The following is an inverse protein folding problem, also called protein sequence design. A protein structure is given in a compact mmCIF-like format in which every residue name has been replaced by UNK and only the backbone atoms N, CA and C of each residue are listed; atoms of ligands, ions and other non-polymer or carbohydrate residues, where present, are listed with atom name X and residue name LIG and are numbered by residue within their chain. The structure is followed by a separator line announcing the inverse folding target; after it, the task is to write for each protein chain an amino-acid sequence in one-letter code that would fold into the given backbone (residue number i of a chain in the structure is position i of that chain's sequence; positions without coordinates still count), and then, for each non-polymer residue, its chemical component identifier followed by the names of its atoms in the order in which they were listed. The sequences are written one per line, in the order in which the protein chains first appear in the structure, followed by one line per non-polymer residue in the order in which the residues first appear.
data_IF_849569095493
#
_entry.id   IF_849569095493
#
_cell.length_a   1.000
_cell.length_b   1.000
_cell.length_c   1.000
_cell.angle_alpha   90.00
_cell.angle_beta   90.00
_cell.angle_gamma   90.00
#
_symmetry.space_group_name_H-M   'P 1'
#
loop_
_entity.id
_entity.type
_entity.pdbx_description
1 polymer ?
#
# COMPACT_ATOMS: atom_id res chain seq x y z
N UNK A 1 -12.48 -6.27 -6.06
CA UNK A 1 -12.96 -5.07 -6.17
C UNK A 1 -13.60 -4.85 -4.86
N UNK A 2 -14.86 -5.40 -4.59
CA UNK A 2 -16.33 -5.54 -3.66
C UNK A 2 -15.52 -4.99 -2.28
N UNK A 3 -14.58 -5.89 -2.12
CA UNK A 3 -13.79 -5.79 -0.57
C UNK A 3 -12.99 -4.34 -0.57
N UNK A 4 -12.36 -4.36 -1.72
CA UNK A 4 -11.93 -2.99 -1.66
C UNK A 4 -12.10 -1.95 -1.56
N UNK A 5 -13.35 -1.66 -1.79
CA UNK A 5 -14.29 -0.55 -2.13
C UNK A 5 -15.17 -0.42 -0.79
N UNK A 6 -15.28 -1.81 -0.24
CA UNK A 6 -16.09 -1.82 1.09
C UNK A 6 -14.83 -1.57 2.21
N UNK A 7 -13.82 -2.03 2.40
CA UNK A 7 -12.43 -1.26 2.94
C UNK A 7 -12.59 -0.13 3.09
N UNK A 8 -12.53 1.15 1.43
CA UNK A 8 -13.27 2.46 1.97
C UNK A 8 -14.25 3.01 2.10
N UNK A 9 -15.12 2.13 2.24
CA UNK A 9 -16.37 2.19 2.81
C UNK A 9 -16.10 2.52 4.50
N UNK A 10 -15.52 1.82 4.69
CA UNK A 10 -15.08 1.05 6.73
C UNK A 10 -14.01 2.28 7.37
N UNK A 11 -12.94 3.01 6.00
CA UNK A 11 -12.59 3.99 6.47
C UNK A 11 -13.38 5.70 6.49
N UNK A 12 -13.74 5.74 7.59
CA UNK A 12 -14.70 6.65 8.19
C UNK A 12 -14.03 8.10 7.45
N UNK A 13 -14.22 8.35 6.50
CA UNK A 13 -13.87 9.67 5.53
C UNK A 13 -15.28 10.04 5.73
N UNK A 14 -15.21 10.92 7.05
CA UNK A 14 -16.50 11.93 7.06
C UNK A 14 -16.41 12.80 5.83
N UNK A 15 -18.00 12.94 5.35
CA UNK A 15 -18.16 13.72 4.45
C UNK A 15 -17.98 15.22 4.79
N UNK A 16 -17.29 15.75 3.84
CA UNK A 16 -16.93 17.47 3.77
C UNK A 16 -18.74 18.00 4.28
N UNK A 17 -18.93 18.76 5.05
CA UNK A 17 -20.43 19.16 5.77
C UNK A 17 -20.50 20.19 4.55
N UNK A 18 -21.32 19.86 3.37
CA UNK A 18 -21.99 21.48 3.04
C UNK A 18 -23.05 21.31 2.72
N UNK A 19 -24.15 22.14 3.61
CA UNK A 19 -25.20 22.81 3.87
C UNK A 19 -26.06 22.54 2.41
N UNK A 20 -27.31 21.54 2.54
CA UNK A 20 -28.64 22.01 2.30
C UNK A 20 -29.01 21.95 0.60
N UNK A 21 -29.48 21.09 0.03
CA UNK A 21 -30.91 20.45 -0.14
C UNK A 21 -31.44 19.43 -1.19
N UNK A 22 -32.95 18.71 -0.99
CA UNK A 22 -33.18 17.47 -1.48
C UNK A 22 -34.69 18.29 -2.37
N UNK A 23 -34.82 17.14 -3.04
CA UNK A 23 -34.25 16.29 -4.29
C UNK A 23 -34.70 15.74 -5.72
N UNK A 24 -33.81 15.27 -6.11
CA UNK A 24 -34.37 14.73 -7.89
C UNK A 24 -33.80 13.66 -7.29
N UNK A 25 -34.98 12.40 -8.38
CA UNK A 25 -34.13 11.01 -8.25
C UNK A 25 -33.28 10.69 -9.59
N UNK A 26 -32.37 9.88 -8.86
CA UNK A 26 -31.36 8.93 -9.87
C UNK A 26 -30.64 8.47 -8.74
N UNK A 27 -30.61 7.40 -9.45
CA UNK A 27 -29.86 6.01 -8.34
C UNK A 27 -28.34 6.44 -8.70
N UNK A 28 -27.62 6.80 -7.64
CA UNK A 28 -26.29 7.01 -7.23
C UNK A 28 -25.84 6.12 -6.28
N UNK A 29 -24.94 5.46 -7.70
CA UNK A 29 -23.66 4.74 -6.83
C UNK A 29 -23.17 6.00 -5.98
N UNK A 30 -22.26 5.23 -4.39
CA UNK A 30 -21.78 6.31 -3.81
C UNK A 30 -20.57 7.11 -4.17
N UNK A 31 -20.41 8.28 -5.06
CA UNK A 31 -19.62 8.80 -5.47
C UNK A 31 -18.52 9.23 -3.88
N UNK A 32 -17.19 8.60 -3.87
CA UNK A 32 -16.25 8.80 -3.26
C UNK A 32 -15.88 10.25 -4.19
N UNK A 33 -16.05 11.49 -3.40
CA UNK A 33 -14.65 12.23 -3.70
C UNK A 33 -13.32 12.16 -3.58
N UNK A 34 -12.46 11.79 -4.54
CA UNK A 34 -10.94 10.81 -4.48
C UNK A 34 -10.31 12.16 -4.06
N UNK A 35 -10.93 13.74 -4.33
CA UNK A 35 -9.54 14.36 -4.12
C UNK A 35 -8.50 14.59 -2.70
N UNK A 36 -8.79 13.56 -2.06
CA UNK A 36 -7.86 13.76 -1.03
C UNK A 36 -7.12 11.84 -1.13
N UNK A 37 -7.08 11.47 -1.81
CA UNK A 37 -6.67 9.63 -1.75
C UNK A 37 -5.61 9.73 -2.73
N UNK A 38 -4.27 9.55 -2.04
CA UNK A 38 -3.36 9.09 -2.59
C UNK A 38 -2.70 7.69 -2.78
N UNK A 39 -1.74 7.45 -4.39
CA UNK A 39 -1.29 6.58 -4.44
C UNK A 39 0.47 6.37 -4.44
N UNK A 40 0.88 5.57 -3.66
CA UNK A 40 2.61 5.16 -3.82
C UNK A 40 2.97 3.76 -4.13
N UNK A 41 3.57 3.73 -5.00
CA UNK A 41 4.04 2.27 -5.80
C UNK A 41 5.01 2.31 -5.58
N UNK A 42 5.36 0.80 -5.23
CA UNK A 42 7.15 0.39 -4.42
C UNK A 42 7.14 -0.87 -5.99
N UNK A 43 8.24 -1.13 -6.40
CA UNK A 43 8.71 -2.32 -6.72
C UNK A 43 7.78 -3.17 -7.94
N UNK A 44 7.93 -2.45 -8.96
CA UNK A 44 7.17 -2.79 -10.32
C UNK A 44 8.21 -3.75 -11.03
N UNK A 45 9.49 -3.39 -10.99
CA UNK A 45 10.15 -4.35 -11.83
C UNK A 45 10.13 -3.36 -12.79
N UNK A 46 11.18 -4.07 -14.01
CA UNK A 46 11.48 -3.60 -15.74
C UNK A 46 10.34 -4.17 -15.82
N UNK A 47 9.18 -2.82 -16.44
CA UNK A 47 8.35 -3.93 -17.48
C UNK A 47 8.20 -3.59 -18.80
N UNK A 48 9.45 -2.99 -19.45
CA UNK A 48 10.07 -3.20 -21.05
C UNK A 48 10.48 -5.01 -21.20
N UNK A 49 11.15 -5.13 -20.02
CA UNK A 49 11.40 -6.93 -20.15
C UNK A 49 10.20 -7.76 -19.81
N UNK A 50 9.91 -7.56 -18.58
CA UNK A 50 9.31 -8.46 -18.19
C UNK A 50 7.57 -8.37 -17.69
N UNK A 51 7.46 -9.33 -18.33
CA UNK A 51 5.69 -9.69 -18.79
C UNK A 51 5.41 -9.58 -17.00
N UNK A 52 5.45 -9.96 -15.85
CA UNK A 52 4.51 -9.68 -14.93
C UNK A 52 4.54 -8.48 -14.47
N UNK A 53 5.82 -7.52 -14.61
CA UNK A 53 5.68 -5.87 -14.15
C UNK A 53 5.06 -5.10 -15.13
N UNK A 54 4.25 -5.68 -16.36
CA UNK A 54 3.45 -5.07 -17.40
C UNK A 54 2.00 -5.21 -16.73
N UNK A 55 1.91 -6.43 -16.25
CA UNK A 55 0.77 -6.60 -15.76
C UNK A 55 -0.02 -5.96 -14.49
N UNK A 56 1.46 -5.90 -13.82
CA UNK A 56 1.42 -5.09 -12.22
C UNK A 56 0.99 -3.52 -12.35
N UNK A 57 1.78 -3.22 -13.33
CA UNK A 57 1.38 -1.35 -14.36
C UNK A 57 0.12 -1.71 -14.72
N UNK A 58 -0.01 -2.58 -15.26
CA UNK A 58 -1.43 -1.90 -16.10
C UNK A 58 -2.97 -1.94 -14.87
N UNK A 59 -2.34 -3.11 -14.02
CA UNK A 59 -3.41 -3.45 -12.81
C UNK A 59 -3.31 -2.23 -12.16
N UNK A 60 -2.15 -1.25 -11.49
CA UNK A 60 -2.24 -0.03 -11.26
C UNK A 60 -2.80 0.81 -11.95
N UNK A 61 -2.93 0.70 -13.09
CA UNK A 61 -3.35 2.14 -14.20
C UNK A 61 -4.63 1.91 -14.01
N UNK A 62 -5.59 0.72 -13.92
CA UNK A 62 -6.89 0.80 -13.42
C UNK A 62 -7.23 0.76 -12.60
N UNK A 63 -6.28 0.59 -11.32
CA UNK A 63 -6.60 0.71 -10.20
C UNK A 63 -7.13 2.27 -9.40
N UNK A 64 -6.36 2.94 -10.19
CA UNK A 64 -6.69 4.69 -9.95
C UNK A 64 -7.62 5.20 -11.36
N UNK A 65 -7.55 4.48 -12.38
CA UNK A 65 -9.07 4.97 -12.82
C UNK A 65 -10.39 4.65 -11.96
N UNK A 66 -10.32 3.41 -11.53
CA UNK A 66 -11.37 2.56 -11.04
C UNK A 66 -11.88 3.07 -9.70
N UNK A 67 -10.42 3.89 -9.02
CA UNK A 67 -11.19 4.67 -7.74
C UNK A 67 -10.83 6.17 -7.87
N UNK A 68 -10.78 6.60 -9.06
CA UNK A 68 -10.53 7.93 -9.39
C UNK A 68 -9.45 8.37 -8.98
N UNK A 69 -8.21 8.26 -9.02
CA UNK A 69 -7.29 8.97 -8.09
C UNK A 69 -7.01 9.49 -9.40
N UNK A 70 -6.49 10.53 -9.34
CA UNK A 70 -5.71 11.58 -10.75
C UNK A 70 -4.37 11.11 -10.74
N UNK A 71 -4.17 10.16 -11.94
CA UNK A 71 -2.73 9.56 -11.75
C UNK A 71 -1.47 10.94 -11.77
N UNK A 72 -1.53 11.76 -11.24
CA UNK A 72 -0.90 13.09 -11.13
C UNK A 72 -0.56 12.83 -9.94
N UNK A 73 -1.51 12.10 -9.01
CA UNK A 73 -1.41 11.90 -7.16
C UNK A 73 -1.30 10.01 -7.42
N UNK A 74 -0.31 9.54 -8.51
CA UNK A 74 0.32 8.29 -8.21
C UNK A 74 1.83 8.45 -8.21
N UNK A 75 2.48 8.40 -6.94
CA UNK A 75 3.99 8.43 -7.00
C UNK A 75 4.22 6.73 -7.56
N UNK A 76 5.15 6.50 -8.13
CA UNK A 76 5.95 5.49 -8.48
C UNK A 76 7.63 5.38 -8.20
N UNK A 77 8.35 4.58 -7.73
CA UNK A 77 9.32 4.09 -7.73
C UNK A 77 10.05 2.49 -8.07
N UNK A 78 10.59 2.44 -8.58
CA UNK A 78 11.48 1.28 -8.85
C UNK A 78 13.06 1.49 -9.18
N UNK A 79 13.77 0.38 -8.80
CA UNK A 79 15.56 1.56 -8.76
C UNK A 79 15.94 0.40 -10.39
N UNK A 80 14.85 -0.53 -10.74
CA UNK A 80 14.99 -1.50 -11.89
C UNK A 80 14.83 -0.48 -13.29
N UNK A 81 13.97 0.60 -12.97
CA UNK A 81 13.59 1.94 -14.19
C UNK A 81 14.63 2.61 -15.21
N UNK A 82 14.99 2.02 -16.43
CA UNK A 82 15.41 2.54 -17.21
C UNK A 82 14.51 4.23 -17.39
N UNK A 83 15.87 5.08 -18.27
CA UNK A 83 15.09 6.45 -19.29
C UNK A 83 14.02 6.56 -19.50
N UNK A 84 13.64 5.34 -20.45
CA UNK A 84 12.83 5.31 -21.61
C UNK A 84 11.99 4.79 -20.77
N UNK A 85 11.47 3.85 -19.72
CA UNK A 85 10.64 3.58 -19.01
C UNK A 85 10.19 4.29 -18.00
N UNK A 86 11.21 5.61 -17.30
CA UNK A 86 10.73 6.62 -16.59
C UNK A 86 9.97 7.58 -17.71
N UNK A 87 9.99 7.91 -18.83
CA UNK A 87 9.60 8.45 -20.23
C UNK A 87 8.20 8.14 -20.37
N UNK A 88 8.06 6.73 -20.26
CA UNK A 88 6.68 6.44 -20.65
C UNK A 88 5.83 6.56 -19.37
N UNK A 89 6.04 6.29 -18.07
CA UNK A 89 5.61 6.72 -16.95
C UNK A 89 5.00 8.25 -16.80
N UNK A 90 5.62 8.79 -17.01
CA UNK A 90 5.53 10.54 -17.05
C UNK A 90 4.21 10.11 -18.34
N UNK A 91 4.98 10.09 -19.49
CA UNK A 91 3.38 10.47 -20.81
C UNK A 91 2.59 9.49 -19.87
N UNK A 92 2.18 8.70 -19.63
CA UNK A 92 1.06 8.09 -18.47
C UNK A 92 0.48 8.92 -17.44
N UNK A 93 1.04 9.77 -16.72
CA UNK A 93 0.90 10.98 -16.52
C UNK A 93 1.22 10.26 -15.08
N UNK A 94 1.21 9.45 -14.12
CA UNK A 94 1.86 9.48 -13.63
C UNK A 94 3.33 10.03 -12.74
N UNK A 95 3.78 9.93 -11.60
CA UNK A 95 5.01 10.85 -11.16
C UNK A 95 5.63 9.81 -10.64
N UNK A 96 7.54 9.87 -11.37
CA UNK A 96 8.35 8.74 -10.97
C UNK A 96 9.16 9.99 -9.70
N UNK A 97 9.13 8.90 -8.37
CA UNK A 97 10.24 9.17 -7.15
C UNK A 97 11.37 8.77 -8.31
N UNK A 98 12.32 10.12 -7.96
CA UNK A 98 14.01 9.96 -8.73
C UNK A 98 15.06 9.56 -6.95
N UNK A 99 14.45 9.69 -5.86
CA UNK A 99 14.80 9.20 -4.37
C UNK A 99 14.49 7.70 -3.91
N UNK A 100 15.60 7.21 -3.74
CA UNK A 100 15.15 5.80 -3.23
C UNK A 100 14.85 6.23 -1.86
N UNK A 101 13.11 6.48 -1.61
CA UNK A 101 12.69 6.74 -0.50
C UNK A 101 13.22 5.74 0.69
N UNK A 102 13.85 4.40 0.08
CA UNK A 102 13.43 2.74 0.73
C UNK A 102 12.08 2.87 1.64
N UNK A 103 11.49 3.18 1.23
CA UNK A 103 10.10 2.57 1.76
C UNK A 103 9.08 3.06 2.83
N UNK A 104 10.17 4.64 3.28
CA UNK A 104 9.72 5.64 4.15
C UNK A 104 9.30 6.34 3.91
N UNK A 105 8.07 6.46 3.16
CA UNK A 105 7.26 7.78 2.79
C UNK A 105 6.06 7.87 3.76
N UNK A 106 6.40 9.07 4.19
CA UNK A 106 5.18 9.83 5.36
C UNK A 106 3.99 10.30 4.48
N UNK A 107 2.72 9.51 5.40
CA UNK A 107 1.63 10.06 5.16
C UNK A 107 1.08 11.33 6.10
N UNK A 108 0.35 11.93 4.75
CA UNK A 108 -0.50 13.43 5.35
C UNK A 108 -1.87 12.57 4.74
N UNK A 109 -2.27 12.21 3.75
CA UNK A 109 -3.56 11.90 3.84
C UNK A 109 -3.91 10.14 3.31
N UNK A 110 -4.85 10.08 3.17
CA UNK A 110 -5.36 8.76 2.53
C UNK A 110 -4.56 8.21 1.53
N UNK A 111 -3.55 6.89 2.04
CA UNK A 111 -2.78 6.63 0.66
C UNK A 111 -2.63 5.41 1.04
N UNK A 112 -2.86 5.25 -0.76
CA UNK A 112 -2.56 3.58 -0.68
C UNK A 112 -1.43 3.23 -1.53
N UNK A 113 -0.36 2.24 -0.91
CA UNK A 113 0.83 1.69 -0.79
C UNK A 113 0.41 0.46 -1.78
N UNK A 114 1.05 0.63 -3.25
CA UNK A 114 1.16 -0.46 -3.94
C UNK A 114 2.36 -1.16 -3.77
N UNK A 115 2.30 -2.35 -3.40
CA UNK A 115 3.56 -2.80 -3.37
C UNK A 115 3.85 -4.40 -3.70
N UNK A 116 2.85 -4.87 -4.45
CA UNK A 116 2.98 -6.51 -4.65
C UNK A 116 4.68 -7.09 -4.57
N UNK A 117 4.54 -7.99 -4.49
CA UNK A 117 6.02 -8.69 -4.23
C UNK A 117 7.43 -8.00 -4.01
N UNK A 118 7.03 -6.82 -3.40
CA UNK A 118 8.32 -6.06 -2.44
C UNK A 118 8.89 -6.49 -1.59
N UNK A 119 10.14 -6.58 -0.70
CA UNK A 119 10.90 -7.12 0.16
C UNK A 119 9.91 -6.47 1.35
N UNK A 120 9.81 -7.85 2.47
CA UNK A 120 9.40 -7.29 3.99
C UNK A 120 9.93 -6.48 4.54
N UNK A 121 11.58 -6.48 4.75
CA UNK A 121 12.06 -5.06 5.07
C UNK A 121 10.93 -3.71 4.62
N UNK A 122 10.70 -3.32 3.31
CA UNK A 122 9.47 -2.25 2.64
C UNK A 122 8.50 -2.22 3.45
N UNK A 123 7.80 -2.82 3.80
CA UNK A 123 6.79 -2.63 4.35
C UNK A 123 7.34 -2.30 6.01
N UNK A 124 8.10 -3.40 6.84
CA UNK A 124 8.71 -2.87 7.86
C UNK A 124 8.84 -1.08 7.69
N UNK A 125 9.67 -0.88 6.75
CA UNK A 125 10.16 0.31 7.05
C UNK A 125 8.70 1.55 6.81
N UNK A 126 7.62 1.26 5.94
CA UNK A 126 6.12 1.50 5.93
C UNK A 126 6.09 1.73 6.79
N UNK A 127 5.90 1.01 7.25
CA UNK A 127 4.91 0.40 9.17
C UNK A 127 5.57 1.61 9.92
N UNK A 128 7.18 1.56 10.10
CA UNK A 128 7.85 2.36 11.24
C UNK A 128 7.88 3.74 11.06
N UNK A 129 8.23 4.67 9.71
CA UNK A 129 8.05 5.61 9.46
C UNK A 129 7.06 5.99 9.38
N UNK A 130 5.13 5.83 9.74
CA UNK A 130 4.16 6.18 10.35
C UNK A 130 3.67 5.72 11.20
N UNK A 131 4.46 5.04 12.59
CA UNK A 131 4.06 4.25 13.33
C UNK A 131 3.37 4.89 14.47
N UNK A 132 2.14 5.46 14.03
CA UNK A 132 0.93 6.36 15.05
C UNK A 132 -0.30 5.98 14.51
N UNK A 133 -1.25 5.88 15.40
CA UNK A 133 -2.87 5.47 15.07
C UNK A 133 -3.12 6.34 14.12
N UNK A 134 -2.82 7.65 14.05
CA UNK A 134 -3.61 8.25 13.35
C UNK A 134 -3.04 8.06 11.59
N UNK A 135 -1.35 7.79 11.58
CA UNK A 135 -1.42 7.60 10.33
C UNK A 135 -1.03 6.18 9.76
N UNK A 136 -1.40 5.11 10.67
CA UNK A 136 -1.90 3.90 10.13
C UNK A 136 -3.33 3.80 9.93
N UNK A 137 -4.11 4.68 10.57
CA UNK A 137 -5.81 4.81 10.28
C UNK A 137 -5.59 4.86 8.58
N UNK A 138 -4.93 5.81 8.13
CA UNK A 138 -4.85 6.38 6.61
C UNK A 138 -3.93 5.74 5.57
N UNK A 139 -3.91 4.44 6.30
CA UNK A 139 -3.39 3.30 5.13
C UNK A 139 -3.73 2.35 4.85
N UNK A 140 -3.48 2.14 3.15
CA UNK A 140 -3.80 0.95 2.87
C UNK A 140 -2.69 0.20 2.41
N UNK A 141 -2.72 -1.21 2.36
CA UNK A 141 -1.38 -1.71 1.31
C UNK A 141 -1.93 -2.72 0.92
N UNK A 142 -1.75 -2.79 -0.72
CA UNK A 142 -1.81 -3.83 -1.86
C UNK A 142 -0.53 -4.24 -2.21
N UNK A 143 -0.25 -5.35 -1.38
CA UNK A 143 1.62 -6.06 -1.67
C UNK A 143 0.60 -7.35 -0.72
N UNK A 144 2.42 -8.12 -0.12
CA UNK A 144 2.08 -9.37 0.37
C UNK A 144 1.76 -9.72 1.51
N UNK A 145 0.88 -10.60 1.54
CA UNK A 145 -0.21 -11.22 2.64
C UNK A 145 1.25 -11.28 4.25
N UNK A 146 0.73 -10.62 4.87
CA UNK A 146 1.41 -10.28 6.51
C UNK A 146 1.00 -11.47 7.59
N UNK A 147 -0.18 -11.92 7.31
CA UNK A 147 -0.42 -13.34 7.78
C UNK A 147 0.38 -14.35 6.81
N UNK A 148 0.88 -14.67 5.89
CA UNK A 148 1.36 -15.54 5.32
C UNK A 148 3.16 -14.58 5.66
N UNK A 149 3.72 -13.70 5.77
CA UNK A 149 5.08 -13.66 6.31
C UNK A 149 5.20 -14.42 7.68
N UNK A 150 4.25 -14.23 8.33
CA UNK A 150 3.55 -14.66 9.70
C UNK A 150 4.21 -15.87 9.69
N UNK A 151 3.46 -17.03 9.26
CA UNK A 151 3.07 -18.16 8.63
C UNK A 151 4.52 -18.66 8.63
N UNK A 152 5.45 -18.27 7.36
CA UNK A 152 6.21 -18.71 6.81
C UNK A 152 7.94 -18.22 7.09
N UNK A 153 7.60 -17.47 8.08
CA UNK A 153 8.69 -16.49 9.24
C UNK A 153 9.10 -17.59 10.74
N UNK A 154 10.36 -17.93 10.94
CA UNK A 154 10.21 -18.20 12.69
C UNK A 154 10.06 -16.98 13.17
N UNK A 155 8.96 -17.00 14.25
CA UNK A 155 8.51 -15.95 15.27
C UNK A 155 9.79 -15.34 15.69
N UNK A 156 10.67 -15.51 16.16
CA UNK A 156 12.02 -14.86 16.09
C UNK A 156 12.55 -14.41 15.31
N UNK A 157 12.40 -14.57 14.03
CA UNK A 157 13.20 -13.84 13.29
C UNK A 157 12.15 -12.22 12.94
N UNK A 158 10.97 -13.06 12.63
CA UNK A 158 9.68 -11.92 12.72
C UNK A 158 9.79 -10.74 13.89
N UNK A 159 9.87 -11.17 14.98
CA UNK A 159 10.24 -10.45 16.21
C UNK A 159 11.26 -9.15 15.86
N UNK A 160 12.89 -10.13 15.26
CA UNK A 160 14.31 -8.91 15.72
C UNK A 160 13.80 -8.58 14.01
N UNK A 161 13.46 -8.80 13.37
CA UNK A 161 13.71 -7.87 11.69
C UNK A 161 12.61 -7.41 11.28
N UNK A 162 11.46 -7.50 11.73
CA UNK A 162 10.06 -7.08 10.82
C UNK A 162 9.31 -6.78 11.86
N UNK A 163 9.87 -6.39 12.76
CA UNK A 163 8.78 -5.78 14.50
C UNK A 163 7.75 -5.07 14.10
N UNK A 164 7.92 -3.99 13.34
CA UNK A 164 6.76 -3.27 12.91
C UNK A 164 5.41 -4.26 12.02
N UNK A 165 6.07 -5.41 11.60
CA UNK A 165 4.95 -6.22 10.74
C UNK A 165 4.21 -7.08 11.96
N UNK A 166 5.63 -7.30 12.95
CA UNK A 166 4.58 -8.38 14.18
C UNK A 166 4.02 -7.42 14.91
N UNK A 167 3.49 -6.76 15.61
CA UNK A 167 3.42 -5.89 16.19
C UNK A 167 2.14 -5.39 15.96
N UNK A 168 2.06 -4.98 13.89
CA UNK A 168 0.64 -4.52 13.57
C UNK A 168 -0.44 -5.60 13.54
N UNK A 169 -0.03 -6.59 13.32
CA UNK A 169 -0.94 -8.22 12.64
C UNK A 169 -2.25 -8.00 13.51
N UNK A 170 -1.96 -7.72 14.76
CA UNK A 170 -3.58 -7.42 15.63
C UNK A 170 -3.96 -6.61 15.43
N UNK A 171 -3.97 -5.55 15.05
CA UNK A 171 -4.65 -3.97 14.54
C UNK A 171 -4.46 -3.70 12.86
N UNK A 172 -4.40 -5.15 12.28
CA UNK A 172 -4.39 -5.29 10.89
C UNK A 172 -5.87 -6.26 10.44
N UNK A 173 -6.66 -5.42 9.30
CA UNK A 173 -7.43 -6.33 8.73
C UNK A 173 -6.90 -6.69 6.97
N UNK A 174 -6.83 -7.84 7.03
CA UNK A 174 -6.55 -8.25 5.64
C UNK A 174 -7.57 -9.59 4.77
N UNK A 175 -7.56 -8.86 3.55
CA UNK A 175 -8.18 -9.79 2.50
C UNK A 175 -7.79 -9.73 1.45
N UNK A 176 -6.96 -11.06 1.31
CA UNK A 176 -6.24 -12.00 0.17
C UNK A 176 -7.10 -11.42 -1.57
N UNK A 177 -6.44 -11.08 -2.22
CA UNK A 177 -6.95 -11.03 -3.59
C UNK A 177 -7.74 -12.21 -4.17
N UNK A 178 -8.96 -12.30 -4.90
CA UNK A 178 -9.18 -13.31 -5.38
C UNK A 178 -8.21 -14.46 -6.13
N UNK A 179 -8.59 -15.65 -5.88
CA UNK A 179 -7.72 -16.48 -7.08
C UNK A 179 -8.20 -16.44 -8.34
N UNK A 180 -7.74 -16.17 -9.31
CA UNK A 180 -7.66 -16.17 -10.93
C UNK A 180 -6.39 -17.05 -11.56
N UNK A 181 -6.98 -18.07 -12.36
CA UNK A 181 -5.63 -19.28 -13.07
C UNK A 181 -4.63 -18.44 -14.04
N UNK A 182 -4.92 -17.50 -14.50
CA UNK A 182 -4.57 -16.55 -15.63
C UNK A 182 -3.29 -15.96 -14.81
N UNK A 183 -3.63 -15.44 -13.57
CA UNK A 183 -2.99 -14.18 -12.94
C UNK A 183 -2.13 -14.69 -11.77
N UNK A 184 -2.44 -15.52 -11.56
CA UNK A 184 -1.78 -16.64 -10.29
C UNK A 184 -0.45 -16.00 -9.79
N UNK A 185 0.83 -16.02 -11.08
CA UNK A 185 2.18 -16.18 -10.36
C UNK A 185 2.32 -14.77 -10.99
N UNK A 186 1.40 -13.58 -10.82
CA UNK A 186 1.33 -12.06 -11.22
C UNK A 186 0.81 -11.88 -9.75
N UNK A 187 0.05 -12.32 -9.01
CA UNK A 187 -0.45 -11.65 -7.86
C UNK A 187 -0.87 -12.98 -6.67
N UNK A 188 -0.40 -13.80 -6.59
CA UNK A 188 0.06 -14.86 -5.78
C UNK A 188 0.53 -14.34 -4.28
N UNK A 189 -0.55 -14.41 -3.29
CA UNK A 189 0.17 -13.97 -2.10
C UNK A 189 -0.14 -12.55 -2.04
N UNK A 190 -1.44 -12.14 -2.41
CA UNK A 190 -1.26 -10.60 -2.66
C UNK A 190 -2.63 -10.23 -1.89
N UNK A 191 -2.38 -9.42 -1.01
CA UNK A 191 -3.50 -9.30 0.12
C UNK A 191 -3.93 -7.86 -0.06
N UNK A 192 -5.24 -6.97 0.28
CA UNK A 192 -5.04 -5.79 0.71
C UNK A 192 -5.13 -6.27 2.32
N UNK A 193 -4.61 -4.88 2.68
CA UNK A 193 -4.31 -4.56 4.49
C UNK A 193 -5.12 -3.27 4.51
N UNK A 194 -5.98 -2.52 5.88
CA UNK A 194 -6.14 -1.75 6.60
C UNK A 194 -6.04 -1.71 7.53
N UNK A 195 -5.70 -0.68 8.30
CA UNK A 195 -5.71 -0.88 9.74
C UNK A 195 -7.17 0.34 10.66
N UNK A 196 -8.09 -0.60 11.17
CA UNK A 196 -9.87 0.49 11.62
C UNK A 196 -8.80 0.74 12.87
N UNK A 197 -9.28 2.16 12.91
CA UNK A 197 -9.13 2.58 14.21
C UNK A 197 -8.98 1.94 15.33
N UNK A 198 -10.34 1.93 15.37
CA UNK A 198 -10.61 0.21 17.09
C UNK A 198 -9.50 -0.33 17.10
N UNK A 199 -9.26 -1.80 16.39
CA UNK A 199 -8.52 -2.39 16.21
C UNK A 199 -6.58 -1.94 16.62
N UNK A 200 -6.60 -0.81 15.89
CA UNK A 200 -5.62 0.03 16.24
C UNK A 200 -5.60 0.39 17.91
N UNK A 201 -6.61 0.97 18.35
CA UNK A 201 -6.35 1.56 20.08
C UNK A 201 -6.75 0.32 20.63
N UNK A 202 -7.29 -1.16 20.39
CA UNK A 202 -6.67 -2.24 21.19
C UNK A 202 -5.53 -2.70 21.46
N UNK A 203 -4.35 -2.36 20.57
CA UNK A 203 -3.47 -2.64 20.57
C UNK A 203 -2.68 -2.01 22.00
N UNK A 204 -1.47 -2.57 22.74
CA UNK A 204 -0.76 -2.06 24.25
C UNK A 204 -0.65 -1.05 24.05
N UNK A 205 -0.54 0.30 24.77
CA UNK A 205 -0.15 1.27 24.36
C UNK A 205 1.94 1.61 24.11
N UNK A 206 2.04 0.15 24.92
CA UNK A 206 3.45 0.11 24.86
C UNK A 206 4.16 0.16 23.52
N UNK A 207 3.34 -0.70 22.36
CA UNK A 207 3.27 -1.04 21.48
C UNK A 207 3.77 0.31 20.19
N UNK A 208 3.37 1.49 20.92
CA UNK A 208 3.13 3.14 20.70
C UNK A 208 4.12 3.80 20.82
N UNK A 209 5.25 3.26 21.78
CA UNK A 209 5.97 3.89 22.50
C UNK A 209 7.43 3.78 21.25
N UNK A 210 8.21 5.16 20.90
CA UNK A 210 8.98 5.22 20.41
C UNK A 210 9.62 4.15 20.30
N UNK A 211 10.30 3.90 19.11
CA UNK A 211 11.21 2.67 18.73
C UNK A 211 12.42 2.91 17.56
N UNK A 212 13.53 1.96 17.29
CA UNK A 212 14.38 2.36 16.41
C UNK A 212 13.88 2.30 15.37
N UNK A 213 15.05 3.19 14.04
CA UNK A 213 14.79 2.57 12.66
C UNK A 213 15.46 1.03 12.43
N UNK A 214 14.33 0.43 11.71
CA UNK A 214 15.04 -1.13 11.33
C UNK A 214 16.32 -1.24 10.81
N UNK A 215 17.06 -1.85 11.54
CA UNK A 215 18.33 -1.98 10.82
C UNK A 215 18.45 -3.79 10.19
N UNK A 216 19.19 -3.95 8.70
CA UNK A 216 18.47 -5.27 8.21
C UNK A 216 19.93 -5.54 8.28
N UNK A 217 20.74 -6.36 8.93
CA UNK A 217 22.26 -6.78 8.92
C UNK A 217 22.60 -8.32 7.64
N UNK A 218 21.41 -9.02 7.66
CA UNK A 218 21.47 -10.62 7.67
C UNK A 218 20.32 -10.97 6.19
N UNK A 219 19.93 -9.69 5.34
CA UNK A 219 18.51 -9.96 4.23
C UNK A 219 19.09 -9.89 3.04
N UNK A 220 18.59 -10.69 2.48
CA UNK A 220 19.27 -11.00 1.03
C UNK A 220 17.79 -10.34 0.32
N UNK A 221 17.15 -9.92 0.09
CA UNK A 221 15.99 -9.54 -0.41
C UNK A 221 16.00 -7.75 0.05
N UNK A 222 16.96 -6.74 -0.40
CA UNK A 222 17.15 -5.76 -0.07
C UNK A 222 16.87 -5.00 -1.47
N UNK A 223 16.90 -5.00 -2.28
CA UNK A 223 16.86 -4.38 -3.83
C UNK A 223 16.34 -2.87 -3.34
N UNK A 224 15.31 -2.99 -2.77
CA UNK A 224 15.16 -0.84 -2.66
C UNK A 224 15.66 -0.46 -1.68
N UNK A 225 16.15 -1.54 -0.57
CA UNK A 225 16.33 -0.55 1.04
C UNK A 225 18.08 -0.82 1.08
N UNK A 226 18.43 -0.73 -0.28
CA UNK A 226 20.05 -0.17 -0.16
C UNK A 226 20.55 0.52 -1.00
N UNK A 227 21.38 1.24 -1.09
CA UNK A 227 21.61 2.87 -2.03
C UNK A 227 22.83 1.98 -2.50
#
# INVERSE_FOLDING_TARGET
MSEVLCSFENLQLEPSQQSVMKPSSHSGEPVFKSSHLRCVCYGIGSFSSCVISRYQLAFLLLLLEKLQIPKSQCYIFDPLFSELEIGVLNDLGVTVILENEEGKHHIHEVTIFYMIHCGKALYNNLLWSNWSIDALSKMIIIGNSFKGIEERLLARILERDYLYIAKVLKGTEEAAFPVHPQYMDIFNDTSIHWFPLQKLKELPPEAWQFQEEPVYQECDDLEIIRK
#
